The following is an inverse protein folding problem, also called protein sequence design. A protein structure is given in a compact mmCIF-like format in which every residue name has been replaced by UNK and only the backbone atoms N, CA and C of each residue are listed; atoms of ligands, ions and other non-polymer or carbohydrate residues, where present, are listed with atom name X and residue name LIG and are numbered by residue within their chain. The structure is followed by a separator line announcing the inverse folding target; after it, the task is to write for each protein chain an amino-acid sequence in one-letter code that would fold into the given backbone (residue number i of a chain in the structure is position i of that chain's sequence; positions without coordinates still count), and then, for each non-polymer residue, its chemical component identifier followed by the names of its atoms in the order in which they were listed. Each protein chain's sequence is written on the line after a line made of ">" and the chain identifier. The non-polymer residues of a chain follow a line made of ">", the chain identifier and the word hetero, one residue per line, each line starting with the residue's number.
data_IF_010573629084
#
_entry.id   IF_010573629084
#
_cell.length_a   1.000
_cell.length_b   1.000
_cell.length_c   1.000
_cell.angle_alpha   90.00
_cell.angle_beta   90.00
_cell.angle_gamma   90.00
#
_symmetry.space_group_name_H-M   'P 1'
#
loop_
_entity.id
_entity.type
_entity.pdbx_description
1 polymer ?
#
# COMPACT_ATOMS: atom_id res chain seq x y z
N UNK A 1 -2.90 11.54 -10.60
CA UNK A 1 -1.60 11.26 -9.80
C UNK A 1 -2.26 9.62 -9.83
N UNK A 2 -1.17 8.44 -9.60
CA UNK A 2 -2.02 7.37 -9.31
C UNK A 2 -0.74 6.78 -8.40
N UNK A 3 -0.98 6.05 -6.89
CA UNK A 3 0.13 6.30 -5.89
C UNK A 3 -0.63 5.27 -5.37
N UNK A 4 0.68 3.95 -5.32
CA UNK A 4 0.43 2.67 -4.73
C UNK A 4 1.33 2.57 -3.47
N UNK A 5 0.55 2.76 -2.38
CA UNK A 5 1.31 2.44 -1.01
C UNK A 5 1.84 1.27 -0.12
N UNK A 6 2.46 0.83 0.67
CA UNK A 6 1.97 -0.46 1.30
C UNK A 6 1.49 -0.19 2.72
N UNK A 7 1.12 1.39 3.01
CA UNK A 7 0.00 0.58 4.09
C UNK A 7 -1.12 2.25 3.60
N UNK A 8 -1.81 2.44 4.29
CA UNK A 8 -2.97 3.48 4.62
C UNK A 8 -2.05 4.86 4.23
N UNK A 9 -0.92 5.19 4.10
CA UNK A 9 -0.22 6.33 3.68
C UNK A 9 -0.67 7.02 2.19
N UNK A 10 -1.40 6.18 1.42
CA UNK A 10 -1.50 6.37 0.13
C UNK A 10 -2.97 7.10 0.10
N UNK A 11 -3.79 6.14 1.09
CA UNK A 11 -5.14 6.83 0.87
C UNK A 11 -4.96 8.58 1.90
N UNK A 12 -4.43 8.55 2.72
CA UNK A 12 -4.02 10.38 3.31
C UNK A 12 -3.48 11.05 2.45
N UNK A 13 -2.60 10.91 1.82
CA UNK A 13 -2.25 11.77 0.39
C UNK A 13 -3.30 12.16 -0.28
N UNK A 14 -3.75 11.37 -0.79
CA UNK A 14 -5.14 11.55 -1.96
C UNK A 14 -6.47 12.55 -0.58
N UNK A 15 -6.35 12.02 0.16
CA UNK A 15 -7.20 13.07 1.38
C UNK A 15 -6.67 14.61 1.08
N UNK A 16 -5.26 15.05 1.52
CA UNK A 16 -4.52 15.70 1.46
C UNK A 16 -4.39 16.56 0.21
N UNK A 17 -4.52 15.67 -0.82
CA UNK A 17 -4.23 16.69 -2.62
C UNK A 17 -5.63 17.01 -3.09
N UNK A 18 -6.72 16.09 -1.86
CA UNK A 18 -8.24 16.77 -2.47
C UNK A 18 -8.21 15.56 -3.81
N UNK A 19 -7.69 14.77 -4.52
CA UNK A 19 -8.02 14.26 -5.51
C UNK A 19 -8.51 12.82 -5.23
N UNK A 20 -9.34 12.02 -6.66
CA UNK A 20 -10.04 11.14 -5.95
C UNK A 20 -9.12 9.68 -6.12
N UNK A 21 -9.81 8.85 -5.36
CA UNK A 21 -8.75 7.65 -4.97
C UNK A 21 -9.20 6.97 -7.08
N UNK A 22 -7.74 6.70 -7.30
CA UNK A 22 -7.39 6.13 -8.80
C UNK A 22 -7.40 4.57 -8.70
N UNK A 23 -7.31 4.27 -7.32
CA UNK A 23 -6.33 2.91 -7.50
C UNK A 23 -6.95 1.59 -6.48
N UNK A 24 -7.05 0.42 -6.82
CA UNK A 24 -7.67 -0.51 -5.57
C UNK A 24 -7.17 -0.71 -4.33
N UNK A 25 -5.80 -0.37 -4.41
CA UNK A 25 -4.70 -0.34 -3.30
C UNK A 25 -4.95 0.40 -1.99
N UNK A 26 -5.87 1.63 -2.59
CA UNK A 26 -6.09 2.88 -0.90
C UNK A 26 -6.83 1.88 0.03
N UNK A 27 -5.92 2.44 0.81
CA UNK A 27 -6.82 1.94 2.17
C UNK A 27 -6.49 0.41 2.61
N UNK A 28 -5.22 -0.20 2.06
CA UNK A 28 -5.22 -1.33 2.26
C UNK A 28 -3.46 -1.40 2.86
N UNK A 29 -3.23 -2.77 3.33
CA UNK A 29 -1.91 -3.11 3.79
C UNK A 29 -1.19 -3.82 3.35
N UNK A 30 0.20 -4.07 2.89
CA UNK A 30 0.53 -4.75 1.72
C UNK A 30 2.16 -4.94 2.03
N UNK A 31 2.35 -6.25 2.59
CA UNK A 31 3.26 -7.16 3.07
C UNK A 31 4.89 -6.52 2.40
N UNK A 32 5.74 -6.76 2.86
CA UNK A 32 7.10 -6.26 1.98
C UNK A 32 7.33 -7.00 1.15
N UNK A 33 7.00 -8.41 0.87
CA UNK A 33 7.62 -9.10 -0.17
C UNK A 33 6.17 -9.27 -1.08
N UNK A 34 5.18 -9.21 -0.20
CA UNK A 34 4.17 -8.73 -1.67
C UNK A 34 3.97 -7.27 -2.28
N UNK A 35 5.13 -6.48 -1.95
CA UNK A 35 4.99 -5.14 -2.42
C UNK A 35 5.89 -4.96 -3.29
N UNK A 36 7.37 -5.90 -2.82
CA UNK A 36 8.14 -6.00 -3.81
C UNK A 36 7.30 -6.80 -4.86
N UNK A 37 6.52 -7.66 -5.12
CA UNK A 37 6.24 -8.46 -6.18
C UNK A 37 5.28 -7.31 -6.72
N UNK A 38 4.47 -6.37 -6.23
CA UNK A 38 3.31 -5.69 -6.88
C UNK A 38 4.49 -4.84 -7.67
N UNK A 39 5.66 -4.42 -7.38
CA UNK A 39 6.37 -3.30 -8.19
C UNK A 39 6.58 -4.16 -9.49
N UNK A 40 7.55 -5.42 -9.29
CA UNK A 40 7.85 -6.05 -10.44
C UNK A 40 6.87 -6.45 -11.40
N UNK A 41 6.00 -6.90 -11.24
CA UNK A 41 4.80 -7.12 -11.70
C UNK A 41 3.55 -6.73 -12.07
N UNK A 42 3.33 -5.60 -11.85
CA UNK A 42 2.31 -4.60 -11.82
C UNK A 42 1.82 -4.57 -12.89
N UNK A 43 2.63 -4.50 -13.98
CA UNK A 43 1.80 -4.69 -15.59
C UNK A 43 1.83 -5.65 -16.12
N UNK A 44 2.12 -6.62 -15.36
CA UNK A 44 1.66 -8.24 -15.97
C UNK A 44 0.73 -9.11 -15.44
N UNK A 45 0.05 -8.38 -13.96
CA UNK A 45 -0.76 -9.06 -13.10
C UNK A 45 -2.28 -8.98 -13.95
N UNK A 46 -3.33 -9.88 -14.07
CA UNK A 46 -4.37 -10.22 -14.48
C UNK A 46 -4.95 -9.69 -12.81
N UNK A 47 -5.23 -8.24 -12.82
CA UNK A 47 -5.84 -7.42 -11.66
C UNK A 47 -7.51 -8.50 -11.87
N UNK A 48 -8.12 -8.91 -12.80
CA UNK A 48 -9.40 -9.49 -12.51
C UNK A 48 -9.58 -10.99 -11.97
N UNK A 49 -7.70 -12.02 -11.98
CA UNK A 49 -8.09 -12.73 -10.96
C UNK A 49 -7.81 -12.81 -9.71
N UNK A 50 -9.25 -12.56 -9.42
CA UNK A 50 -8.65 -11.55 -7.48
C UNK A 50 -9.53 -12.79 -7.01
N UNK A 51 -8.74 -13.82 -5.85
CA UNK A 51 -9.33 -14.66 -4.87
C UNK A 51 -9.40 -13.87 -3.48
N UNK A 52 -10.26 -14.61 -3.06
CA UNK A 52 -10.35 -13.81 -1.41
C UNK A 52 -10.07 -15.26 -0.29
N UNK A 53 -8.97 -14.62 0.70
CA UNK A 53 -8.76 -15.75 1.97
C UNK A 53 -9.12 -14.73 3.19
N UNK A 54 -9.46 -15.63 4.00
CA UNK A 54 -9.59 -15.00 5.52
C UNK A 54 -8.16 -14.69 6.35
N UNK A 55 -8.17 -13.80 6.26
CA UNK A 55 -6.97 -13.43 7.02
C UNK A 55 -6.82 -14.04 8.62
N UNK A 56 -5.85 -15.03 8.57
CA UNK A 56 -5.04 -15.77 9.97
C UNK A 56 -4.35 -14.94 10.71
N UNK A 57 -4.30 -13.76 10.21
CA UNK A 57 -3.11 -13.06 10.94
C UNK A 57 -3.80 -11.68 12.16
N UNK A 58 -4.67 -11.18 11.29
CA UNK A 58 -5.10 -9.88 12.08
C UNK A 58 -6.99 -10.20 11.71
N UNK A 59 -7.18 -10.28 12.81
CA UNK A 59 -9.03 -10.44 12.83
C UNK A 59 -9.60 -9.59 12.48
N UNK A 60 -9.21 -8.10 12.22
CA UNK A 60 -10.28 -7.86 11.06
C UNK A 60 -9.89 -7.27 9.83
N UNK A 61 -9.32 -8.35 9.23
CA UNK A 61 -8.60 -8.09 7.70
C UNK A 61 -8.86 -9.17 7.08
N UNK A 62 -9.34 -8.89 5.62
CA UNK A 62 -9.41 -9.72 4.70
C UNK A 62 -8.31 -9.71 3.31
N UNK A 63 -7.41 -10.81 3.82
CA UNK A 63 -6.99 -10.86 2.41
C UNK A 63 -7.24 -11.45 0.76
N UNK A 64 -7.05 -10.06 0.03
CA UNK A 64 -6.96 -10.24 -1.37
C UNK A 64 -5.79 -10.66 -2.21
N UNK A 65 -5.76 -11.46 -3.02
CA UNK A 65 -4.86 -12.38 -3.54
C UNK A 65 -5.13 -12.44 -4.92
N UNK A 66 -4.11 -11.30 -5.60
CA UNK A 66 -4.56 -11.10 -6.93
C UNK A 66 -3.39 -11.68 -7.79
N UNK A 67 -3.81 -12.48 -8.79
CA UNK A 67 -3.34 -13.49 -9.82
C UNK A 67 -2.59 -14.87 -9.22
N UNK A 68 -2.76 -14.71 -7.58
CA UNK A 68 -1.88 -15.96 -6.70
C UNK A 68 0.10 -15.64 -6.80
N UNK A 69 -0.10 -13.81 -7.03
CA UNK A 69 1.25 -13.31 -6.93
C UNK A 69 1.41 -12.46 -5.70
N UNK A 70 0.20 -11.68 -5.86
CA UNK A 70 0.06 -10.34 -4.61
C UNK A 70 -0.71 -10.70 -3.92
N UNK A 71 -0.16 -10.47 -2.56
CA UNK A 71 -1.41 -10.70 -1.37
C UNK A 71 -1.92 -9.15 -1.04
N UNK A 72 -2.79 -8.61 -0.62
CA UNK A 72 -3.43 -7.03 0.20
C UNK A 72 -4.60 -7.60 1.10
N UNK A 73 -4.22 -6.82 2.03
CA UNK A 73 -5.13 -6.65 3.17
C UNK A 73 -5.69 -5.52 3.34
N UNK A 74 -7.13 -6.07 3.21
CA UNK A 74 -8.12 -4.32 3.57
C UNK A 74 -8.22 -4.83 4.98
N UNK A 75 -8.41 -3.36 5.33
CA UNK A 75 -7.93 -3.36 7.10
C UNK A 75 -9.43 -2.83 7.44
N UNK A 76 -9.95 -1.44 7.43
CA UNK A 76 -10.82 -0.59 7.60
C UNK A 76 -12.27 -0.08 6.86
N UNK A 77 -12.14 -0.30 5.46
CA UNK A 77 -12.76 0.34 4.65
C UNK A 77 -14.02 -0.37 4.15
N UNK A 78 -13.80 -1.90 4.70
CA UNK A 78 -14.75 -2.53 4.11
C UNK A 78 -15.86 -2.54 5.56
N UNK A 79 -15.22 -2.54 6.60
CA UNK A 79 -16.33 -2.53 8.21
C UNK A 79 -17.04 -1.36 8.02
N UNK A 80 -16.60 -0.09 7.11
CA UNK A 80 -17.50 0.52 7.51
C UNK A 80 -18.43 0.98 6.30
N UNK A 81 -18.25 -0.35 5.39
CA UNK A 81 -19.38 0.06 4.31
C UNK A 81 -20.39 -1.63 3.92
N UNK A 82 -20.05 -2.47 4.48
CA UNK A 82 -20.16 -3.74 4.38
C UNK A 82 -21.04 -4.32 5.81
N UNK A 83 -22.30 -4.86 6.09
CA UNK A 83 -22.00 -5.43 7.43
C UNK A 83 -21.10 -6.96 7.46
N UNK A 84 -20.84 -6.94 8.61
CA UNK A 84 -19.14 -7.80 9.32
C UNK A 84 -19.63 -8.35 9.76
N UNK A 85 -20.04 -10.13 10.01
CA UNK A 85 -20.21 -11.36 10.57
C UNK A 85 -18.29 -11.36 11.05
N UNK A 86 -18.77 -11.80 12.33
CA UNK A 86 -17.45 -12.16 12.92
C UNK A 86 -17.91 -14.04 13.86
N UNK A 87 -16.67 -14.66 13.35
CA UNK A 87 -17.11 -15.93 13.76
C UNK A 87 -15.63 -16.21 14.96
N UNK A 88 -15.69 -16.58 16.19
CA UNK A 88 -14.31 -16.91 16.76
C UNK A 88 -13.66 -15.24 16.78
N UNK A 89 -14.19 -14.17 16.64
CA UNK A 89 -13.22 -13.02 16.35
C UNK A 89 -12.82 -12.60 15.71
N UNK A 90 -13.25 -13.10 14.71
CA UNK A 90 -12.32 -12.78 13.08
C UNK A 90 -13.28 -12.82 12.33
N UNK A 91 -13.34 -11.51 11.80
CA UNK A 91 -13.99 -10.95 10.10
C UNK A 91 -14.72 -12.22 9.35
N UNK A 92 -15.48 -12.57 8.84
CA UNK A 92 -16.01 -13.59 7.61
C UNK A 92 -15.73 -13.19 6.45
N UNK A 93 -15.29 -13.83 5.50
CA UNK A 93 -15.49 -13.20 4.13
C UNK A 93 -16.93 -13.41 3.58
N UNK A 94 -17.88 -12.70 3.63
CA UNK A 94 -19.58 -12.62 3.26
C UNK A 94 -19.18 -12.29 1.46
N UNK A 95 -20.24 -13.02 0.86
CA UNK A 95 -20.80 -12.79 -0.48
C UNK A 95 -20.43 -10.82 -0.75
N UNK A 96 -21.25 -10.15 0.16
CA UNK A 96 -21.30 -8.60 0.04
C UNK A 96 -19.73 -8.10 0.27
N UNK A 97 -18.95 -8.33 1.06
CA UNK A 97 -17.98 -8.36 1.38
C UNK A 97 -16.90 -8.70 0.06
N UNK A 98 -16.81 -9.90 -0.95
CA UNK A 98 -16.72 -9.95 -1.73
C UNK A 98 -16.68 -9.03 -3.49
N UNK A 99 -18.32 -9.01 -3.30
CA UNK A 99 -18.75 -8.32 -3.99
C UNK A 99 -18.37 -6.64 -3.99
N UNK A 100 -18.37 -6.39 -2.63
CA UNK A 100 -18.06 -4.68 -2.32
C UNK A 100 -16.78 -4.54 -2.81
N UNK A 101 -15.44 -5.39 -2.92
CA UNK A 101 -14.34 -5.28 -3.03
C UNK A 101 -13.89 -5.96 -4.79
N UNK A 102 -14.49 -6.78 -5.42
CA UNK A 102 -14.84 -6.53 -6.69
C UNK A 102 -15.11 -5.30 -7.15
N UNK A 103 -15.77 -4.38 -6.86
CA UNK A 103 -16.76 -3.51 -7.35
C UNK A 103 -15.18 -2.60 -6.81
N UNK A 104 -14.49 -2.15 -5.99
CA UNK A 104 -13.55 -1.37 -6.34
C UNK A 104 -12.61 -1.92 -7.36
N UNK A 105 -12.31 -3.29 -7.49
CA UNK A 105 -11.46 -3.24 -8.08
C UNK A 105 -11.76 -2.33 -9.97
N UNK A 106 -13.01 -3.32 -9.96
CA UNK A 106 -13.83 -3.06 -11.71
C UNK A 106 -13.79 -1.19 -11.82
N UNK A 107 -14.08 -0.99 -10.81
CA UNK A 107 -14.54 0.74 -11.29
C UNK A 107 -13.06 1.29 -11.24
N UNK A 108 -11.63 1.05 -11.09
CA UNK A 108 -10.60 1.91 -10.03
C UNK A 108 -9.79 0.84 -11.02
N UNK A 109 -9.71 0.20 -11.77
CA UNK A 109 -8.60 -1.10 -12.75
C UNK A 109 -8.57 0.09 -14.09
N UNK A 110 -9.53 0.26 -14.21
CA UNK A 110 -9.52 1.61 -15.51
C UNK A 110 -8.93 2.71 -15.44
N UNK A 111 -8.62 3.02 -14.17
CA UNK A 111 -8.09 4.64 -14.16
C UNK A 111 -6.52 4.00 -13.59
N UNK A 112 -6.07 3.38 -13.53
CA UNK A 112 -4.71 2.45 -13.41
C UNK A 112 -3.98 2.83 -14.48
N UNK A 113 -2.53 3.62 -14.46
CA UNK A 113 -1.59 4.17 -15.18
C UNK A 113 -0.57 2.98 -15.55
N UNK A 114 -0.14 2.94 -16.56
CA UNK A 114 1.02 2.10 -16.57
C UNK A 114 2.21 2.31 -15.44
N UNK A 115 2.57 3.48 -15.44
CA UNK A 115 3.55 3.80 -14.46
C UNK A 115 2.97 4.46 -13.55
N UNK A 116 2.32 3.53 -12.03
CA UNK A 116 2.40 4.50 -10.86
C UNK A 116 3.58 4.91 -10.07
N UNK A 117 3.41 5.91 -9.26
CA UNK A 117 4.31 6.06 -8.10
C UNK A 117 4.08 5.30 -6.67
N UNK A 118 4.84 4.56 -6.49
CA UNK A 118 5.12 3.55 -5.40
C UNK A 118 5.79 4.28 -3.56
N UNK A 119 5.32 4.46 -2.90
CA UNK A 119 5.69 4.78 -1.63
C UNK A 119 5.56 3.33 -0.44
N UNK A 120 6.62 3.06 -0.55
CA UNK A 120 7.03 2.36 0.58
C UNK A 120 7.32 2.62 2.32
N UNK A 121 7.02 2.14 3.26
CA UNK A 121 7.02 2.83 4.56
C UNK A 121 8.00 1.52 5.45
N UNK A 122 9.50 1.64 5.62
CA UNK A 122 9.95 0.39 5.80
C UNK A 122 9.36 0.01 7.51
N UNK A 123 9.53 1.47 7.95
CA UNK A 123 9.07 1.49 9.28
C UNK A 123 8.21 0.51 10.32
N UNK A 124 6.97 0.26 9.62
CA UNK A 124 6.10 -0.62 9.52
C UNK A 124 6.10 -2.24 10.31
N UNK A 125 7.07 -2.63 9.20
CA UNK A 125 7.83 -3.85 9.39
C UNK A 125 8.45 -3.89 10.15
N UNK A 126 9.48 -5.19 10.66
CA UNK A 126 10.15 -5.97 11.38
C UNK A 126 11.27 -5.74 10.71
N UNK A 127 11.95 -5.08 10.48
CA UNK A 127 13.10 -4.80 9.62
C UNK A 127 13.81 -6.18 8.95
N UNK A 128 13.33 -6.24 7.48
CA UNK A 128 14.26 -7.18 6.85
C UNK A 128 14.69 -6.53 5.83
N UNK A 129 15.66 -5.41 6.23
CA UNK A 129 16.70 -4.87 5.77
C UNK A 129 16.56 -5.04 3.91
N UNK A 130 16.82 -6.42 3.73
CA UNK A 130 17.44 -7.26 2.44
C UNK A 130 16.08 -7.21 1.60
N UNK A 131 14.79 -6.69 1.80
CA UNK A 131 13.68 -6.83 1.23
C UNK A 131 13.28 -5.21 0.82
N UNK A 132 13.93 -4.05 1.84
CA UNK A 132 14.26 -2.97 1.74
C UNK A 132 14.70 -1.84 0.65
N UNK A 133 15.87 -3.01 0.63
CA UNK A 133 16.96 -2.68 -0.16
C UNK A 133 16.90 -3.31 -1.80
N UNK A 134 15.95 -4.39 -1.78
CA UNK A 134 15.68 -5.08 -3.24
C UNK A 134 14.28 -4.02 -3.84
N UNK A 135 13.69 -3.55 -2.57
CA UNK A 135 12.51 -2.37 -3.36
C UNK A 135 13.59 -1.10 -3.69
N UNK A 136 14.33 -0.79 -3.37
CA UNK A 136 15.36 0.28 -3.57
C UNK A 136 15.68 0.58 -4.66
N UNK A 137 16.56 -0.89 -5.17
CA UNK A 137 17.16 -1.05 -6.67
C UNK A 137 16.07 -1.35 -7.68
N UNK A 138 15.34 -1.35 -7.01
CA UNK A 138 13.68 -1.56 -8.79
C UNK A 138 14.18 -0.04 -9.19
N UNK A 139 13.80 0.08 -10.73
CA UNK A 139 13.90 1.28 -11.86
C UNK A 139 12.37 2.00 -11.49
N UNK A 140 11.06 1.25 -10.70
CA UNK A 140 10.01 2.00 -10.74
C UNK A 140 10.32 2.95 -9.98
N UNK A 141 9.30 4.21 -10.33
CA UNK A 141 8.88 5.70 -9.50
C UNK A 141 8.46 5.52 -8.27
N UNK A 142 9.39 5.76 -7.18
CA UNK A 142 9.31 5.42 -5.82
C UNK A 142 9.88 6.36 -4.80
N UNK A 143 8.95 6.68 -3.79
CA UNK A 143 9.79 7.21 -2.41
C UNK A 143 9.60 5.99 -1.30
N UNK A 144 10.33 6.28 -0.81
CA UNK A 144 10.83 5.24 0.53
C UNK A 144 11.00 6.02 1.93
N UNK A 145 10.73 5.79 2.74
CA UNK A 145 10.51 6.22 4.16
C UNK A 145 11.25 5.05 5.43
N UNK A 146 12.06 5.52 5.73
CA UNK A 146 13.16 4.33 6.25
C UNK A 146 13.93 5.02 7.42
N UNK A 147 14.32 4.02 8.14
CA UNK A 147 15.28 4.47 9.23
C UNK A 147 16.49 4.47 9.26
N UNK A 148 16.87 3.30 7.75
CA UNK A 148 18.45 2.74 7.42
C UNK A 148 18.64 3.58 6.42
N UNK A 149 20.26 4.02 6.78
CA UNK A 149 20.24 5.81 5.91
C UNK A 149 21.46 4.81 4.61
N UNK A 150 21.89 3.78 4.77
CA UNK A 150 22.34 3.17 3.82
C UNK A 150 21.86 3.15 2.77
N UNK A 151 20.65 3.04 2.86
CA UNK A 151 19.77 3.35 1.32
C UNK A 151 19.58 4.58 0.51
N UNK A 152 20.43 5.43 1.08
CA UNK A 152 20.91 6.63 0.35
C UNK A 152 21.53 6.85 -0.73
N UNK A 153 22.37 5.90 -0.62
CA UNK A 153 22.76 5.23 -1.95
C UNK A 153 22.09 5.24 -3.54
N UNK A 154 20.96 4.79 -2.97
CA UNK A 154 19.59 4.62 -4.61
C UNK A 154 19.01 5.95 -4.54
N UNK A 155 19.26 7.09 -4.22
CA UNK A 155 18.54 8.38 -4.25
C UNK A 155 18.85 8.49 -5.90
N UNK A 156 18.18 8.82 -6.42
CA UNK A 156 18.22 9.52 -8.07
C UNK A 156 16.80 9.99 -8.33
N UNK A 157 16.92 10.68 -10.19
CA UNK A 157 15.55 10.70 -10.28
C UNK A 157 14.35 10.33 -10.10
N UNK A 158 14.03 8.85 -10.50
CA UNK A 158 13.25 8.07 -10.10
C UNK A 158 13.01 7.59 -8.49
N UNK A 159 13.79 7.54 -7.97
CA UNK A 159 13.60 6.93 -6.33
C UNK A 159 14.24 8.33 -5.17
N UNK A 160 13.00 8.46 -4.39
CA UNK A 160 13.57 9.14 -3.52
C UNK A 160 13.41 8.48 -1.99
N UNK A 161 14.87 8.87 -1.18
CA UNK A 161 14.90 8.19 0.08
C UNK A 161 14.46 9.16 1.45
N UNK A 162 13.60 8.91 2.02
CA UNK A 162 13.48 10.03 3.23
C UNK A 162 13.98 9.28 4.46
N UNK A 163 14.84 9.48 5.43
CA UNK A 163 15.66 8.87 6.58
C UNK A 163 15.30 9.38 7.48
N UNK A 164 14.48 8.99 8.38
CA UNK A 164 13.62 9.13 9.70
C UNK A 164 13.96 8.15 10.69
N UNK A 165 14.62 8.86 11.92
CA UNK A 165 15.48 8.02 12.45
C UNK A 165 14.78 8.30 13.91
N UNK A 166 13.18 8.93 14.20
CA UNK A 166 12.80 9.47 15.06
C UNK A 166 11.80 8.62 15.45
N UNK A 167 11.28 8.00 14.91
CA UNK A 167 10.35 6.60 15.28
C UNK A 167 10.55 5.54 15.28
N UNK A 168 11.08 4.66 15.95
CA UNK A 168 10.39 2.78 15.99
C UNK A 168 9.02 2.66 15.81
N UNK A 169 8.59 2.41 15.13
CA UNK A 169 7.33 2.36 15.20
C UNK A 169 6.51 1.67 16.70
N UNK A 170 5.62 2.04 17.39
CA UNK A 170 4.92 1.33 17.90
C UNK A 170 3.37 0.85 16.72
N UNK A 171 3.14 -0.32 16.84
CA UNK A 171 2.53 -1.00 15.69
C UNK A 171 1.03 -0.75 16.34
N UNK A 172 0.40 0.35 15.64
CA UNK A 172 -1.06 0.44 15.86
C UNK A 172 -1.55 2.24 15.93
N UNK A 173 -1.96 2.79 15.25
CA UNK A 173 -3.31 3.91 15.64
C UNK A 173 -2.88 4.87 14.92
N UNK A 174 -1.60 5.93 14.73
CA UNK A 174 -1.42 7.50 14.41
C UNK A 174 -0.68 7.21 12.99
N UNK A 175 -0.01 6.52 12.63
CA UNK A 175 1.24 6.00 12.06
C UNK A 175 1.17 6.88 10.73
N UNK A 176 0.26 5.69 9.90
CA UNK A 176 0.07 6.70 8.06
C UNK A 176 -0.01 7.85 8.30
N UNK A 177 -0.72 8.77 9.17
CA UNK A 177 -1.34 10.36 9.34
C UNK A 177 0.00 10.62 9.27
N UNK A 178 0.43 10.32 10.38
CA UNK A 178 2.02 11.26 11.41
C UNK A 178 2.67 11.70 9.89
N UNK A 179 3.36 10.15 9.27
CA UNK A 179 3.81 10.58 8.06
C UNK A 179 3.32 11.00 7.41
N UNK A 180 2.38 11.14 6.20
CA UNK A 180 1.09 11.97 5.85
C UNK A 180 1.60 13.08 5.78
N UNK A 181 1.32 14.17 6.96
CA UNK A 181 1.43 14.67 7.21
C UNK A 181 2.74 15.65 7.52
N UNK A 182 3.95 14.76 8.21
CA UNK A 182 5.07 15.14 8.30
C UNK A 182 6.05 15.39 7.00
N UNK A 183 5.48 14.24 6.19
CA UNK A 183 6.48 14.71 5.01
C UNK A 183 5.55 14.82 3.61
N UNK A 184 3.94 15.37 3.98
CA UNK A 184 3.11 15.75 2.87
C UNK A 184 3.91 16.76 2.07
N UNK A 185 4.97 18.08 2.16
CA UNK A 185 4.79 18.64 1.06
C UNK A 185 6.12 17.93 -0.09
N UNK A 186 7.54 16.95 0.81
CA UNK A 186 7.97 16.54 -0.34
C UNK A 186 7.27 15.38 -1.24
N UNK A 187 6.40 15.10 -0.14
CA UNK A 187 5.54 13.26 -0.73
C UNK A 187 4.85 13.96 -2.42
N UNK A 188 4.11 15.10 -1.73
CA UNK A 188 3.43 15.99 -2.90
C UNK A 188 4.09 16.26 -4.36
N UNK A 189 5.50 17.19 -3.48
CA UNK A 189 6.61 17.49 -4.73
C UNK A 189 7.18 16.15 -5.30
N UNK A 190 7.43 15.14 -4.93
CA UNK A 190 7.94 13.97 -5.44
C UNK A 190 7.07 13.11 -6.86
N UNK A 191 5.68 13.70 -6.07
CA UNK A 191 4.58 12.74 -6.76
C UNK A 191 4.74 13.81 -8.38
N UNK A 192 4.23 15.34 -7.97
CA UNK A 192 4.35 16.25 -9.23
C UNK A 192 5.15 16.10 -10.14
N UNK A 193 6.40 15.93 -10.09
CA UNK A 193 7.15 16.07 -10.55
C UNK A 193 7.50 13.78 -11.70
N UNK A 194 6.71 13.55 -11.27
CA UNK A 194 6.68 11.53 -11.77
C UNK A 194 5.27 11.94 -12.71
N UNK A 195 4.19 12.44 -12.84
CA UNK A 195 2.85 12.84 -12.88
C UNK A 195 2.80 13.69 -14.08
#
# INVERSE_FOLDING_TARGET
>A
MNLISNSCLGGYIYQFSNEELKNPFQWCFIEPNDFFNLIIYYNKLNYKNITFRQSTEVKSTYDVIIDNIVKIKYIHYVEKKCKVDTISGHNVITNDVKKFISNIFDRRLPRMTEQPIFIYCDNIHKNDDSITEKIAATDASKLIITNNDSLLKYNNDNTLIIVDKTQRMIIGKTYPIHYATKYKTIILTFVKHHT
#
